data_IF_056363760944
#
_entry.id   IF_056363760944
#
_cell.length_a   1.000
_cell.length_b   1.000
_cell.length_c   1.000
_cell.angle_alpha   90.00
_cell.angle_beta   90.00
_cell.angle_gamma   90.00
#
_symmetry.space_group_name_H-M   'P 1'
#
loop_
_entity.id
_entity.type
_entity.pdbx_description
1 polymer ?
#
# COMPACT_ATOMS: atom_id res chain seq x y z
N UNK A 1 -25.13 -6.78 -11.58
CA UNK A 1 -24.05 -6.16 -10.12
C UNK A 1 -24.80 -7.13 -8.97
N UNK A 2 -26.17 -6.83 -8.94
CA UNK A 2 -27.34 -7.84 -7.88
C UNK A 2 -26.29 -9.16 -7.67
N UNK A 3 -26.52 -10.34 -9.03
CA UNK A 3 -25.90 -11.24 -8.92
C UNK A 3 -24.70 -11.91 -8.67
N UNK A 4 -24.09 -11.20 -9.11
CA UNK A 4 -22.48 -11.03 -8.74
C UNK A 4 -22.24 -11.25 -7.14
N UNK A 5 -22.86 -10.15 -6.48
CA UNK A 5 -23.40 -10.04 -5.36
C UNK A 5 -23.62 -11.00 -4.26
N UNK A 6 -24.96 -11.36 -5.22
CA UNK A 6 -25.44 -12.87 -4.77
C UNK A 6 -24.63 -14.09 -4.52
N UNK A 7 -23.97 -14.29 -5.49
CA UNK A 7 -23.37 -15.53 -5.75
C UNK A 7 -21.82 -15.34 -4.30
N UNK A 8 -20.77 -14.53 -4.55
CA UNK A 8 -20.25 -13.96 -3.69
C UNK A 8 -20.35 -14.15 -1.86
N UNK A 9 -22.30 -14.27 -1.52
CA UNK A 9 -22.23 -14.64 -0.42
C UNK A 9 -22.66 -16.00 -0.16
N UNK A 10 -23.19 -16.21 -1.43
CA UNK A 10 -24.06 -17.62 -1.63
C UNK A 10 -23.61 -19.12 -1.00
N UNK A 11 -22.55 -19.45 -0.64
CA UNK A 11 -21.40 -20.42 -0.68
C UNK A 11 -20.83 -19.98 0.91
N UNK A 12 -21.10 -19.01 2.06
CA UNK A 12 -20.37 -18.85 3.02
C UNK A 12 -21.13 -19.89 3.93
N UNK A 13 -22.10 -19.61 3.97
CA UNK A 13 -22.80 -20.56 5.00
C UNK A 13 -22.12 -21.66 4.84
N UNK A 14 -22.26 -22.85 4.15
CA UNK A 14 -21.28 -23.91 3.65
C UNK A 14 -20.03 -23.83 4.05
N UNK A 15 -19.37 -23.01 3.36
CA UNK A 15 -18.18 -22.56 3.69
C UNK A 15 -17.66 -22.51 5.19
N UNK A 16 -18.15 -21.62 6.17
CA UNK A 16 -18.41 -21.56 7.56
C UNK A 16 -18.52 -23.39 8.22
N UNK A 17 -19.92 -24.02 8.17
CA UNK A 17 -19.79 -25.03 8.74
C UNK A 17 -18.95 -25.81 8.38
N UNK A 18 -18.21 -26.58 7.55
CA UNK A 18 -17.12 -26.88 6.83
C UNK A 18 -15.86 -26.42 7.88
N UNK A 19 -15.64 -24.89 7.93
CA UNK A 19 -14.26 -24.64 7.62
C UNK A 19 -14.53 -24.71 9.85
N UNK A 20 -15.58 -25.15 10.28
CA UNK A 20 -15.79 -24.95 11.77
C UNK A 20 -15.61 -26.28 12.00
N UNK A 21 -16.00 -27.48 11.36
CA UNK A 21 -16.06 -28.66 11.75
C UNK A 21 -14.47 -29.21 11.58
N UNK A 22 -13.57 -28.82 10.82
CA UNK A 22 -12.06 -28.93 10.22
C UNK A 22 -11.33 -28.16 11.62
N UNK A 23 -11.74 -26.93 12.15
CA UNK A 23 -11.09 -26.36 13.30
C UNK A 23 -11.48 -26.74 14.62
N UNK A 24 -12.59 -27.59 14.25
CA UNK A 24 -12.70 -28.15 15.78
C UNK A 24 -12.40 -29.74 16.12
N UNK A 25 -12.29 -30.09 14.72
CA UNK A 25 -11.12 -31.75 14.74
C UNK A 25 -9.44 -31.34 15.11
N UNK A 26 -9.08 -30.03 15.27
CA UNK A 26 -7.89 -29.79 15.02
C UNK A 26 -7.85 -28.97 16.85
N UNK A 27 -8.50 -28.85 17.01
CA UNK A 27 -8.84 -28.49 18.85
C UNK A 27 -8.56 -26.49 18.46
N UNK A 28 -8.91 -26.23 17.48
CA UNK A 28 -8.64 -24.83 17.08
C UNK A 28 -9.34 -23.68 16.94
N UNK A 29 -11.08 -24.52 16.93
CA UNK A 29 -11.93 -23.69 16.75
C UNK A 29 -12.22 -22.36 18.21
N UNK A 30 -11.72 -22.86 19.31
CA UNK A 30 -11.48 -21.49 20.33
C UNK A 30 -10.90 -19.97 20.04
N UNK A 31 -9.30 -20.71 19.81
CA UNK A 31 -8.25 -19.81 19.57
C UNK A 31 -8.66 -18.93 18.18
N UNK A 32 -9.53 -19.69 16.81
CA UNK A 32 -10.30 -19.09 15.84
C UNK A 32 -11.52 -18.13 16.66
N UNK A 33 -12.31 -18.16 17.07
CA UNK A 33 -13.16 -17.52 17.65
C UNK A 33 -12.88 -16.59 18.18
N UNK A 34 -11.37 -16.85 19.43
CA UNK A 34 -11.25 -15.71 19.86
C UNK A 34 -10.57 -14.32 19.38
N UNK A 35 -9.53 -15.05 17.93
CA UNK A 35 -9.53 -14.09 17.08
C UNK A 35 -10.01 -13.01 16.05
N UNK A 36 -11.15 -13.15 15.85
CA UNK A 36 -12.16 -13.65 15.44
C UNK A 36 -13.01 -12.09 16.13
N UNK A 37 -12.99 -12.02 17.16
CA UNK A 37 -13.30 -11.30 18.40
C UNK A 37 -12.40 -10.48 18.78
N UNK A 38 -11.49 -10.65 18.67
CA UNK A 38 -10.43 -9.62 18.66
C UNK A 38 -10.54 -8.74 17.19
N UNK A 39 -10.53 -8.88 16.02
CA UNK A 39 -10.71 -8.55 14.72
C UNK A 39 -12.18 -7.22 14.83
N UNK A 40 -13.75 -7.82 15.38
CA UNK A 40 -14.27 -7.20 15.38
C UNK A 40 -14.28 -6.10 16.50
N UNK A 41 -13.41 -5.83 17.14
CA UNK A 41 -13.00 -4.74 17.97
C UNK A 41 -12.52 -3.47 17.32
N UNK A 42 -11.87 -3.73 16.41
CA UNK A 42 -11.38 -2.96 15.41
C UNK A 42 -11.57 -1.94 15.04
N UNK A 43 -11.65 -0.69 15.55
CA UNK A 43 -12.13 0.05 14.45
C UNK A 43 -11.30 1.29 13.55
N UNK A 44 -12.53 1.11 12.73
CA UNK A 44 -12.00 1.77 11.55
C UNK A 44 -11.61 2.96 11.56
N UNK A 45 -10.93 3.93 11.60
CA UNK A 45 -10.20 5.18 11.76
C UNK A 45 -10.04 5.84 10.30
N UNK A 46 -10.38 5.06 9.35
CA UNK A 46 -9.90 5.90 8.13
C UNK A 46 -8.74 6.06 7.63
N UNK A 47 -8.54 6.03 6.15
CA UNK A 47 -7.28 6.20 6.45
C UNK A 47 -7.41 7.59 5.99
N UNK A 48 -6.92 9.12 6.70
CA UNK A 48 -6.52 10.11 6.66
C UNK A 48 -5.11 10.33 6.16
N UNK A 49 -5.39 11.16 5.22
CA UNK A 49 -4.04 11.76 4.15
C UNK A 49 -3.34 12.11 4.97
N UNK A 50 -2.25 11.66 5.37
CA UNK A 50 -0.76 11.91 5.82
C UNK A 50 0.13 12.80 5.15
N UNK A 51 0.13 13.55 4.90
CA UNK A 51 1.29 14.70 4.66
C UNK A 51 2.64 14.09 4.43
N UNK A 52 3.24 13.21 5.82
CA UNK A 52 4.77 12.90 5.28
C UNK A 52 4.36 11.39 5.20
N UNK A 53 3.51 10.73 4.93
CA UNK A 53 3.42 9.35 3.75
C UNK A 53 4.01 9.03 2.79
N UNK A 54 4.77 10.73 2.00
CA UNK A 54 5.56 10.21 1.22
C UNK A 54 7.03 9.68 1.05
N UNK A 55 7.51 9.52 2.38
CA UNK A 55 8.37 9.03 3.06
C UNK A 55 8.31 7.61 3.15
N UNK A 56 7.11 7.21 3.12
CA UNK A 56 6.52 5.44 2.83
C UNK A 56 6.85 5.03 1.66
N UNK A 57 7.37 5.74 0.47
CA UNK A 57 7.28 5.77 -1.02
C UNK A 57 8.57 5.10 -0.85
N UNK A 58 8.62 3.72 -1.81
CA UNK A 58 10.02 2.28 -1.86
C UNK A 58 11.06 3.30 -1.93
N UNK A 59 12.31 2.91 -1.36
CA UNK A 59 13.35 3.97 -2.01
C UNK A 59 13.42 5.45 -1.50
N UNK A 60 12.13 5.91 -0.70
CA UNK A 60 12.20 7.69 -0.35
C UNK A 60 13.74 8.35 0.10
N UNK A 61 14.00 7.21 1.00
CA UNK A 61 15.19 7.67 1.75
C UNK A 61 16.40 7.83 1.03
N UNK A 62 16.33 7.34 -0.10
CA UNK A 62 17.68 7.34 -0.99
C UNK A 62 17.90 8.80 -1.95
N UNK A 63 16.70 9.25 -1.72
CA UNK A 63 16.43 10.89 -2.49
C UNK A 63 17.17 11.90 -1.86
N UNK A 64 17.79 12.92 -2.55
CA UNK A 64 18.31 14.42 -1.93
C UNK A 64 16.93 15.10 -1.39
N UNK A 65 17.38 15.75 -0.47
CA UNK A 65 16.57 16.83 -0.06
C UNK A 65 15.74 17.56 -0.59
N UNK A 66 15.96 17.97 -1.94
CA UNK A 66 15.76 18.27 -3.33
C UNK A 66 14.59 17.23 -3.67
N UNK A 67 15.02 16.18 -3.92
CA UNK A 67 14.15 15.20 -4.57
C UNK A 67 13.00 14.52 -3.46
N UNK A 68 13.30 15.16 -2.63
CA UNK A 68 12.62 14.47 -1.40
C UNK A 68 11.06 15.53 -1.42
N UNK A 69 11.36 17.16 -1.06
CA UNK A 69 10.84 18.30 -1.66
C UNK A 69 9.82 17.68 -2.65
N UNK A 70 10.59 17.56 -3.63
CA UNK A 70 9.47 17.29 -5.07
C UNK A 70 8.28 15.95 -4.80
N UNK A 71 9.43 14.90 -4.03
CA UNK A 71 8.10 14.09 -3.67
C UNK A 71 7.50 14.36 -3.30
N UNK A 72 7.06 15.16 -1.76
CA UNK A 72 6.12 15.66 -1.41
C UNK A 72 5.13 16.52 -2.26
N UNK A 73 5.44 17.31 -2.61
CA UNK A 73 4.58 17.94 -3.92
C UNK A 73 3.84 17.47 -4.65
N UNK A 74 4.72 16.45 -5.49
CA UNK A 74 3.90 15.69 -6.48
C UNK A 74 3.00 14.23 -5.18
N UNK A 75 3.06 13.60 -4.23
CA UNK A 75 2.38 13.22 -3.52
C UNK A 75 1.11 13.41 -2.95
N UNK A 76 1.02 14.82 -2.50
CA UNK A 76 0.05 15.78 -1.94
C UNK A 76 -0.95 16.25 -3.26
N UNK A 77 -0.51 16.50 -4.45
CA UNK A 77 -1.08 16.83 -5.79
C UNK A 77 -1.62 15.04 -6.20
N UNK A 78 -1.05 14.45 -6.27
CA UNK A 78 -2.00 13.33 -6.65
C UNK A 78 -3.10 12.63 -5.84
N UNK A 79 -2.84 13.36 -4.55
CA UNK A 79 -4.51 12.65 -3.63
C UNK A 79 -5.44 13.99 -3.34
N UNK A 80 -4.67 15.24 -3.85
CA UNK A 80 -5.92 16.00 -4.23
C UNK A 80 -6.67 15.53 -5.90
N UNK A 81 -6.11 14.95 -6.92
CA UNK A 81 -6.82 14.31 -7.85
C UNK A 81 -7.37 13.40 -7.79
N UNK A 82 -7.44 12.70 -7.01
CA UNK A 82 -7.57 11.41 -6.19
C UNK A 82 -8.83 11.65 -5.65
N UNK A 83 -8.81 12.69 -4.92
CA UNK A 83 -10.29 12.85 -4.03
C UNK A 83 -10.88 13.51 -4.70
N UNK A 84 -10.57 14.68 -5.57
CA UNK A 84 -11.61 15.18 -6.54
C UNK A 84 -12.54 14.54 -7.37
N UNK A 85 -12.05 13.01 -7.99
CA UNK A 85 -12.51 12.44 -9.00
C UNK A 85 -13.15 11.57 -7.89
N UNK A 86 -12.81 11.17 -6.80
CA UNK A 86 -13.43 10.17 -6.25
C UNK A 86 -12.85 8.49 -6.43
N UNK A 87 -12.00 8.90 -6.48
CA UNK A 87 -10.68 7.22 -7.40
C UNK A 87 -10.03 7.06 -6.85
N UNK A 88 -9.39 5.88 -6.86
CA UNK A 88 -7.95 5.50 -5.41
C UNK A 88 -6.46 6.14 -6.67
N UNK A 89 -5.69 6.69 -5.63
CA UNK A 89 -4.73 7.45 -6.00
C UNK A 89 -3.67 6.95 -7.20
N UNK A 90 -3.94 5.39 -7.16
CA UNK A 90 -2.48 4.78 -8.23
C UNK A 90 -3.71 4.82 -9.64
N UNK A 91 -5.19 5.42 -9.91
CA UNK A 91 -5.53 5.55 -11.15
C UNK A 91 -4.52 6.75 -11.62
N UNK A 92 -3.89 7.42 -11.28
CA UNK A 92 -3.33 9.02 -11.63
C UNK A 92 -1.85 8.83 -11.81
N UNK A 93 -1.33 7.79 -10.79
CA UNK A 93 0.36 7.63 -10.85
C UNK A 93 0.62 6.61 -9.32
N UNK A 94 1.37 6.01 -9.99
CA UNK A 94 1.61 4.74 -8.81
C UNK A 94 2.79 5.42 -7.87
N UNK A 95 3.67 4.91 -7.19
CA UNK A 95 4.45 5.08 -6.31
C UNK A 95 5.40 5.10 -6.96
N UNK A 96 6.20 4.19 -7.97
CA UNK A 96 7.49 4.21 -8.66
C UNK A 96 7.08 5.24 -9.55
N UNK A 97 6.16 5.67 -10.32
CA UNK A 97 6.24 7.52 -11.30
C UNK A 97 6.54 8.39 -10.49
N UNK A 98 6.14 8.62 -9.47
CA UNK A 98 6.19 9.57 -8.32
C UNK A 98 7.54 9.43 -7.95
N UNK A 99 8.07 8.69 -7.45
CA UNK A 99 9.87 8.25 -7.49
C UNK A 99 10.38 8.76 -8.31
N UNK A 100 10.42 7.98 -9.96
CA UNK A 100 11.23 8.17 -11.04
C UNK A 100 11.05 9.70 -11.46
N UNK A 101 10.12 10.56 -11.04
CA UNK A 101 10.05 11.83 -11.52
C UNK A 101 11.09 12.87 -10.35
N UNK A 102 10.91 12.33 -9.00
CA UNK A 102 11.06 13.45 -8.22
C UNK A 102 12.92 12.54 -7.97
N UNK A 103 13.57 11.58 -8.33
CA UNK A 103 14.83 11.50 -8.68
C UNK A 103 15.18 11.79 -9.93
N UNK A 104 14.34 12.08 -11.09
CA UNK A 104 15.12 13.09 -12.20
C UNK A 104 15.41 14.61 -12.71
N UNK A 105 14.30 15.10 -11.55
CA UNK A 105 13.81 16.60 -11.45
C UNK A 105 13.60 16.44 -13.32
N UNK A 106 13.12 16.52 -13.92
CA UNK A 106 12.62 16.72 -15.16
C UNK A 106 12.48 18.06 -15.16
N UNK A 107 13.16 18.95 -16.44
CA UNK A 107 12.83 20.14 -17.18
C UNK A 107 12.04 20.38 -17.66
N UNK A 108 11.36 19.32 -18.92
CA UNK A 108 11.14 19.31 -20.04
C UNK A 108 10.33 18.00 -20.41
N UNK A 109 9.79 17.87 -21.16
CA UNK A 109 8.68 16.84 -21.73
C UNK A 109 9.31 15.49 -21.93
N UNK A 110 10.17 15.92 -22.40
CA UNK A 110 11.31 14.97 -22.72
C UNK A 110 12.04 14.15 -21.54
N UNK A 111 12.45 14.93 -21.04
CA UNK A 111 13.06 13.87 -19.75
C UNK A 111 12.13 13.41 -18.70
N UNK A 112 10.74 13.89 -18.71
CA UNK A 112 9.77 13.77 -17.41
C UNK A 112 9.34 12.12 -17.95
N UNK A 113 9.03 12.20 -19.51
CA UNK A 113 9.20 10.86 -20.30
C UNK A 113 9.67 9.76 -19.87
N UNK A 114 11.38 10.15 -19.59
CA UNK A 114 12.29 9.31 -19.84
C UNK A 114 12.74 9.28 -17.68
N UNK A 115 12.07 9.56 -17.39
CA UNK A 115 11.67 9.73 -16.19
C UNK A 115 10.58 8.25 -15.44
N UNK A 116 10.22 7.82 -16.38
CA UNK A 116 9.18 6.93 -15.96
C UNK A 116 9.05 5.90 -16.59
N UNK A 117 8.77 4.45 -16.13
CA UNK A 117 8.37 3.05 -17.30
C UNK A 117 7.72 3.55 -18.17
N UNK A 118 7.79 2.66 -19.76
CA UNK A 118 7.29 3.32 -21.12
C UNK A 118 5.69 2.85 -20.84
N UNK A 119 5.26 2.09 -20.38
CA UNK A 119 4.01 2.00 -19.76
C UNK A 119 2.97 2.85 -19.34
N UNK A 120 3.64 4.08 -18.47
CA UNK A 120 3.26 5.16 -18.07
C UNK A 120 3.65 6.40 -18.42
N UNK A 121 4.38 6.92 -19.56
CA UNK A 121 4.33 7.66 -20.76
C UNK A 121 3.21 8.31 -21.10
N UNK A 122 2.10 7.57 -21.58
CA UNK A 122 1.30 7.43 -21.54
C UNK A 122 0.07 8.83 -21.03
N UNK A 123 0.18 8.66 -19.54
CA UNK A 123 -0.52 9.13 -18.40
C UNK A 123 0.45 10.24 -18.28
N UNK A 124 1.56 10.04 -18.06
CA UNK A 124 2.35 11.56 -17.71
C UNK A 124 2.30 12.46 -18.67
N UNK A 125 2.70 11.64 -19.86
CA UNK A 125 2.24 13.27 -21.26
C UNK A 125 1.43 13.80 -21.23
N UNK A 126 -0.18 12.82 -20.73
CA UNK A 126 -1.35 14.02 -20.60
C UNK A 126 -1.24 14.91 -19.65
N UNK A 127 -0.54 15.11 -18.50
CA UNK A 127 -0.72 15.79 -17.58
C UNK A 127 1.14 16.21 -17.09
N UNK A 128 2.10 16.41 -18.11
CA UNK A 128 3.00 16.96 -18.47
C UNK A 128 3.37 18.55 -17.81
N UNK A 129 2.54 19.35 -18.06
CA UNK A 129 2.63 20.79 -17.90
C UNK A 129 2.32 21.27 -16.92
N UNK A 130 1.68 19.96 -15.80
CA UNK A 130 0.77 20.31 -14.73
C UNK A 130 2.06 19.76 -13.57
N UNK A 131 2.55 18.29 -13.95
CA UNK A 131 3.73 17.44 -13.53
C UNK A 131 4.31 18.23 -13.29
N UNK A 132 5.34 18.98 -14.73
CA UNK A 132 6.42 20.02 -14.87
C UNK A 132 6.33 20.97 -13.50
N UNK A 133 5.21 21.50 -13.63
CA UNK A 133 5.09 23.17 -12.79
C UNK A 133 5.39 21.96 -11.33
N UNK A 134 4.87 21.20 -10.79
CA UNK A 134 4.39 20.23 -9.65
C UNK A 134 6.04 20.33 -9.28
N UNK A 135 7.05 19.69 -9.77
CA UNK A 135 8.28 19.75 -10.10
C UNK A 135 9.05 20.61 -9.74
N UNK A 136 8.97 21.96 -10.46
CA UNK A 136 9.77 23.73 -10.25
C UNK A 136 8.80 23.90 -8.46
N UNK A 137 7.64 23.60 -8.32
CA UNK A 137 7.12 24.34 -6.83
C UNK A 137 7.47 23.37 -5.73
N UNK A 138 7.53 22.40 -5.76
CA UNK A 138 8.74 21.02 -5.11
C UNK A 138 10.16 21.49 -4.92
N UNK A 139 11.04 21.80 -6.11
CA UNK A 139 12.56 22.35 -5.66
C UNK A 139 12.37 23.58 -4.98
N UNK A 140 11.21 24.53 -4.93
CA UNK A 140 11.01 25.99 -4.32
C UNK A 140 10.71 25.67 -2.94
N UNK A 141 9.71 24.45 -2.50
CA UNK A 141 9.17 24.13 -1.47
C UNK A 141 10.25 24.48 0.07
N UNK A 142 9.87 25.41 0.79
CA UNK A 142 10.51 25.77 1.99
C UNK A 142 10.42 24.99 3.09
N UNK A 143 9.01 24.35 3.15
CA UNK A 143 9.01 23.34 4.37
C UNK A 143 9.76 22.36 4.85
N UNK A 144 10.33 22.61 6.14
CA UNK A 144 11.19 21.87 7.02
C UNK A 144 10.83 20.06 6.18
N UNK A 145 11.62 19.18 5.98
CA UNK A 145 11.32 17.80 5.56
C UNK A 145 11.49 16.93 7.24
N UNK A 146 10.68 16.21 7.32
CA UNK A 146 10.49 15.15 8.48
C UNK A 146 11.77 14.82 8.52
N UNK A 147 11.98 14.19 9.99
CA UNK A 147 13.26 13.18 10.08
C UNK A 147 12.94 12.00 9.59
N UNK A 148 13.59 11.48 8.23
CA UNK A 148 13.39 10.13 7.69
C UNK A 148 13.55 9.35 9.14
N UNK A 149 12.53 8.34 9.32
CA UNK A 149 12.86 7.74 10.04
C UNK A 149 14.07 6.62 10.04
N UNK A 150 15.36 6.83 10.96
CA UNK A 150 16.06 5.15 10.90
C UNK A 150 15.97 3.93 10.70
N UNK A 151 14.69 3.19 11.34
CA UNK A 151 14.36 2.64 11.19
C UNK A 151 12.83 2.32 10.48
N UNK A 152 13.48 1.94 9.24
CA UNK A 152 12.03 1.04 8.88
C UNK A 152 12.44 -0.22 9.18
N UNK A 153 11.66 -0.24 10.50
CA UNK A 153 11.49 -1.42 11.73
C UNK A 153 10.80 -2.42 10.12
N UNK A 154 12.19 -3.17 9.76
CA UNK A 154 11.39 -4.67 9.57
C UNK A 154 10.28 -4.91 10.61
N UNK A 155 9.12 -5.15 9.82
CA UNK A 155 8.17 -5.48 10.65
C UNK A 155 9.17 -6.66 11.25
N UNK A 156 8.96 -7.06 12.80
CA UNK A 156 9.11 -8.07 13.40
C UNK A 156 8.26 -8.79 13.05
N UNK A 157 8.84 -9.41 12.28
CA UNK A 157 7.07 -11.10 11.82
C UNK A 157 7.24 -11.81 12.99
N UNK A 158 6.18 -11.11 13.41
CA UNK A 158 5.39 -11.77 14.88
C UNK A 158 5.75 -12.89 15.43
N UNK A 159 7.12 -13.14 16.07
CA UNK A 159 7.66 -14.36 16.43
C UNK A 159 6.61 -15.69 16.76
N UNK A 160 6.15 -15.01 16.97
CA UNK A 160 4.71 -16.06 17.84
C UNK A 160 4.36 -16.44 16.67
N UNK A 161 3.82 -15.99 15.91
CA UNK A 161 2.57 -15.65 14.89
C UNK A 161 3.57 -16.67 13.41
N UNK A 162 4.85 -16.49 13.43
CA UNK A 162 6.04 -18.20 12.66
C UNK A 162 5.76 -19.21 13.73
N UNK A 163 6.16 -18.81 14.43
CA UNK A 163 5.72 -20.03 15.77
C UNK A 163 4.31 -21.06 15.37
N UNK A 164 3.59 -20.13 15.73
CA UNK A 164 2.04 -20.83 15.33
C UNK A 164 1.86 -21.37 14.02
N UNK A 165 2.57 -21.01 12.92
CA UNK A 165 2.75 -21.23 11.68
C UNK A 165 3.41 -22.22 11.28
N UNK A 166 4.52 -22.12 12.14
CA UNK A 166 5.49 -23.42 11.67
C UNK A 166 5.15 -24.82 12.55
N UNK A 167 4.48 -24.29 14.36
CA UNK A 167 3.79 -25.65 14.43
C UNK A 167 2.76 -26.42 13.42
N UNK A 168 2.13 -25.55 12.94
CA UNK A 168 0.66 -26.04 12.02
C UNK A 168 1.46 -26.40 11.18
N UNK A 169 2.72 -26.31 10.52
CA UNK A 169 3.16 -26.60 8.90
C UNK A 169 3.67 -27.96 9.93
N UNK A 170 4.61 -28.44 10.53
CA UNK A 170 4.73 -29.59 10.86
C UNK A 170 3.95 -30.66 11.65
N UNK A 171 3.22 -30.09 12.19
CA UNK A 171 1.88 -31.00 12.33
C UNK A 171 1.01 -31.69 11.27
N UNK A 172 0.68 -30.76 10.25
CA UNK A 172 0.24 -31.47 9.08
C UNK A 172 1.09 -31.94 8.06
N UNK A 173 2.30 -31.81 8.33
CA UNK A 173 3.61 -32.88 7.80
C UNK A 173 3.12 -34.18 8.43
N UNK A 174 3.25 -34.30 9.71
CA UNK A 174 3.29 -35.29 10.13
C UNK A 174 1.52 -36.35 10.05
N UNK A 175 0.61 -35.63 9.67
CA UNK A 175 -0.71 -36.25 9.30
C UNK A 175 -0.64 -36.67 8.11
N UNK A 176 -0.11 -36.53 7.24
CA UNK A 176 0.13 -36.89 5.57
C UNK A 176 1.25 -38.23 5.61
N UNK A 177 2.17 -38.82 6.50
CA UNK A 177 2.91 -39.63 6.98
C UNK A 177 2.35 -40.78 7.32
N UNK A 178 0.94 -40.99 7.62
CA UNK A 178 -0.18 -42.29 7.90
C UNK A 178 -1.05 -42.56 7.40
#
# INVERSE_FOLDING_TARGET
HIDYARMDTHYLLALHEIMRLQLNRRALLEACIEESLCLTRREWNGRRFDGEDFLRVKKAHTLSSESLKVLRTLYEARDEWAQKRDVPVFHYATDGVLFGIAQKLPVDRQSLQESVQAKYVGVVSKKSGELLRLVEEGKVDTRPLPKIPRTYVKRQKNRWLNEIVNKFQRKSQCETAL
#
